data_IF_084130218846
#
_entry.id   IF_084130218846
#
_cell.length_a   1.000
_cell.length_b   1.000
_cell.length_c   1.000
_cell.angle_alpha   90.00
_cell.angle_beta   90.00
_cell.angle_gamma   90.00
#
_symmetry.space_group_name_H-M   'P 1'
#
loop_
_entity.id
_entity.type
_entity.pdbx_description
1 polymer ?
#
# COMPACT_ATOMS: atom_id res chain seq x y z
N UNK A 1 50.18 36.54 -54.82
CA UNK A 1 50.07 36.57 -53.43
C UNK A 1 50.19 35.26 -52.25
N UNK A 2 50.51 34.24 -52.32
CA UNK A 2 51.46 33.86 -51.57
C UNK A 2 51.09 33.62 -50.59
N UNK A 3 50.84 32.61 -50.36
CA UNK A 3 50.06 31.61 -48.96
C UNK A 3 51.03 30.46 -48.85
N UNK A 4 51.81 30.47 -48.12
CA UNK A 4 53.52 29.22 -48.26
C UNK A 4 52.81 27.55 -47.75
N UNK A 5 52.62 27.10 -49.01
CA UNK A 5 52.91 25.28 -48.19
C UNK A 5 54.10 25.14 -47.46
N UNK A 6 54.04 25.49 -46.32
CA UNK A 6 54.89 25.07 -45.40
C UNK A 6 54.52 23.03 -45.47
N UNK A 7 55.93 23.05 -45.63
CA UNK A 7 56.60 21.77 -45.24
C UNK A 7 56.59 20.27 -45.75
N UNK A 8 56.50 20.37 -47.37
CA UNK A 8 56.81 18.93 -47.66
C UNK A 8 58.19 18.34 -47.67
N UNK A 9 58.77 18.33 -46.81
CA UNK A 9 59.82 17.47 -46.49
C UNK A 9 59.89 16.33 -45.50
N UNK A 10 59.72 15.13 -46.22
CA UNK A 10 59.49 13.84 -45.80
C UNK A 10 58.18 12.74 -46.38
N UNK A 11 58.38 13.39 -47.13
CA UNK A 11 56.85 13.63 -48.49
C UNK A 11 56.34 12.03 -49.01
N UNK A 12 56.15 10.58 -48.22
CA UNK A 12 56.05 9.49 -48.80
C UNK A 12 55.25 8.79 -47.32
N UNK A 13 56.37 8.78 -46.17
CA UNK A 13 55.59 8.08 -45.57
C UNK A 13 54.67 8.79 -44.28
N UNK A 14 54.34 9.95 -44.36
CA UNK A 14 53.48 10.78 -44.01
C UNK A 14 52.04 10.93 -44.36
N UNK A 15 52.01 10.91 -45.84
CA UNK A 15 50.79 10.68 -46.22
C UNK A 15 50.08 8.91 -46.27
N UNK A 16 50.88 8.31 -46.44
CA UNK A 16 50.90 7.13 -46.37
C UNK A 16 50.18 6.57 -44.74
N UNK A 17 51.30 6.91 -43.76
CA UNK A 17 50.52 7.26 -42.49
C UNK A 17 48.90 7.43 -42.13
N UNK A 18 48.65 8.67 -42.29
CA UNK A 18 47.38 9.47 -42.55
C UNK A 18 46.17 8.42 -43.45
N UNK A 19 46.60 8.42 -44.62
CA UNK A 19 45.65 7.21 -44.93
C UNK A 19 45.72 5.87 -44.90
N UNK A 20 46.27 5.23 -43.65
CA UNK A 20 46.00 4.22 -43.43
C UNK A 20 45.55 4.58 -42.37
N UNK A 21 45.62 5.41 -41.35
CA UNK A 21 44.91 6.19 -40.26
C UNK A 21 43.51 6.48 -40.51
N UNK A 22 42.97 7.17 -42.10
CA UNK A 22 42.00 7.16 -42.50
C UNK A 22 41.11 5.88 -42.98
N UNK A 23 41.84 5.25 -43.37
CA UNK A 23 41.26 3.57 -44.08
C UNK A 23 41.35 3.25 -42.77
N UNK A 24 41.44 3.06 -41.65
CA UNK A 24 41.40 1.82 -40.37
C UNK A 24 39.87 2.69 -39.77
N UNK A 25 39.88 4.51 -40.05
CA UNK A 25 38.85 4.88 -39.24
C UNK A 25 37.98 4.29 -39.82
N UNK A 26 37.66 4.25 -41.43
CA UNK A 26 36.63 4.09 -42.98
C UNK A 26 36.23 2.79 -42.26
N UNK A 27 37.26 1.40 -42.17
CA UNK A 27 36.49 0.66 -41.81
C UNK A 27 35.98 0.06 -40.38
N UNK A 28 36.61 0.66 -39.45
CA UNK A 28 36.19 0.85 -38.06
C UNK A 28 34.48 1.35 -38.27
N UNK A 29 34.52 2.18 -39.11
CA UNK A 29 32.97 2.79 -39.08
C UNK A 29 31.78 1.82 -39.88
N UNK A 30 32.48 1.22 -40.92
CA UNK A 30 32.05 0.51 -41.60
C UNK A 30 31.29 -1.05 -41.07
N UNK A 31 32.17 -1.36 -40.30
CA UNK A 31 31.42 -2.71 -39.06
C UNK A 31 30.50 -2.07 -38.39
N UNK A 32 30.91 -0.87 -37.89
CA UNK A 32 30.04 0.13 -37.02
C UNK A 32 28.33 -0.17 -37.50
N UNK A 33 28.72 0.19 -38.53
CA UNK A 33 26.96 0.33 -39.70
C UNK A 33 26.19 -0.69 -39.88
N UNK A 34 27.33 -1.98 -40.31
CA UNK A 34 26.66 -3.32 -40.23
C UNK A 34 26.31 -3.75 -39.44
N UNK A 35 26.94 -3.85 -38.03
CA UNK A 35 26.42 -4.19 -36.42
C UNK A 35 25.00 -3.31 -36.52
N UNK A 36 24.35 -2.25 -37.10
CA UNK A 36 23.62 -1.47 -36.67
C UNK A 36 22.72 -1.63 -37.75
N UNK A 37 22.96 -2.31 -39.20
CA UNK A 37 22.26 -2.61 -39.61
C UNK A 37 21.51 -3.95 -39.63
N UNK A 38 22.31 -4.91 -38.81
CA UNK A 38 22.17 -5.94 -39.22
C UNK A 38 21.45 -6.60 -37.03
N UNK A 39 22.04 -6.00 -36.21
CA UNK A 39 21.41 -5.59 -35.26
C UNK A 39 20.43 -4.63 -34.33
N UNK A 40 20.28 -3.84 -35.27
CA UNK A 40 19.48 -2.18 -34.71
C UNK A 40 20.46 -1.56 -33.33
N UNK A 41 21.02 -2.29 -33.13
CA UNK A 41 22.10 -1.34 -31.76
C UNK A 41 23.25 -0.85 -32.23
N UNK A 42 23.42 0.33 -31.80
CA UNK A 42 25.00 0.86 -32.51
C UNK A 42 26.43 0.00 -31.73
N UNK A 43 26.47 -0.99 -30.96
CA UNK A 43 27.45 -1.20 -30.83
C UNK A 43 26.89 -2.99 -29.88
N UNK A 44 27.06 -4.32 -29.88
CA UNK A 44 27.25 -5.33 -29.64
C UNK A 44 27.62 -5.39 -27.95
N UNK A 45 28.50 -4.73 -27.57
CA UNK A 45 29.65 -4.62 -26.53
C UNK A 45 29.63 -3.53 -25.95
N UNK A 46 29.95 -2.80 -24.49
CA UNK A 46 30.06 -1.83 -23.66
C UNK A 46 30.93 -1.01 -24.44
N UNK A 47 32.28 -1.69 -24.32
CA UNK A 47 33.37 -0.69 -25.02
C UNK A 47 33.17 -0.38 -26.96
N UNK A 48 32.07 -1.22 -27.26
CA UNK A 48 31.80 -1.21 -28.89
C UNK A 48 31.28 0.16 -28.78
N UNK A 49 30.01 0.69 -27.87
CA UNK A 49 29.20 1.76 -27.20
C UNK A 49 30.09 2.63 -26.60
N UNK A 50 31.02 2.50 -25.98
CA UNK A 50 31.86 3.97 -25.53
C UNK A 50 32.73 4.37 -26.82
N UNK A 51 33.36 4.12 -27.22
CA UNK A 51 33.87 4.14 -28.51
C UNK A 51 33.11 4.79 -29.67
N UNK A 52 31.83 4.35 -30.24
CA UNK A 52 30.84 5.10 -30.86
C UNK A 52 30.79 6.53 -30.33
N UNK A 53 29.95 6.22 -28.88
CA UNK A 53 29.80 7.50 -27.72
C UNK A 53 30.65 7.68 -26.64
N UNK A 54 31.47 8.23 -26.82
CA UNK A 54 32.10 8.42 -25.16
C UNK A 54 31.26 8.70 -24.17
N UNK A 55 31.13 8.06 -22.69
CA UNK A 55 30.85 8.14 -22.13
C UNK A 55 29.35 7.36 -21.71
N UNK A 56 28.73 6.61 -22.83
CA UNK A 56 27.78 6.20 -22.84
C UNK A 56 27.88 4.85 -22.22
N UNK A 57 29.28 4.37 -22.18
CA UNK A 57 28.87 2.31 -21.49
C UNK A 57 28.43 2.43 -20.35
N UNK A 58 28.48 3.69 -19.45
CA UNK A 58 28.64 4.08 -18.13
C UNK A 58 26.76 4.30 -17.79
N UNK A 59 26.31 4.51 -18.58
CA UNK A 59 24.71 4.99 -18.82
C UNK A 59 24.08 3.73 -19.46
N UNK A 60 24.36 3.12 -19.96
CA UNK A 60 23.80 1.88 -20.45
C UNK A 60 24.00 1.01 -19.39
N UNK A 61 24.88 0.61 -18.64
CA UNK A 61 25.21 -0.18 -17.30
C UNK A 61 24.58 0.06 -16.17
N UNK A 62 24.43 1.46 -16.15
CA UNK A 62 23.13 1.99 -15.01
C UNK A 62 21.61 1.66 -15.47
N UNK A 63 21.21 1.00 -16.73
CA UNK A 63 20.03 1.25 -16.82
C UNK A 63 19.37 -0.06 -16.48
N UNK A 64 20.09 -1.32 -16.44
CA UNK A 64 20.23 -2.54 -16.37
C UNK A 64 19.30 -2.72 -14.70
N UNK A 65 19.50 -2.41 -13.79
CA UNK A 65 19.56 -2.01 -12.26
C UNK A 65 18.04 -1.07 -12.53
N UNK A 66 18.38 0.05 -12.82
CA UNK A 66 17.08 0.67 -12.59
C UNK A 66 16.17 0.17 -13.31
N UNK A 67 16.05 -1.18 -14.41
CA UNK A 67 15.27 -1.54 -15.10
C UNK A 67 14.50 -2.67 -14.01
N UNK A 68 15.24 -3.52 -12.84
CA UNK A 68 14.93 -4.56 -12.57
C UNK A 68 14.30 -3.28 -10.56
N UNK A 69 14.76 -2.33 -10.86
CA UNK A 69 14.13 -1.60 -9.66
C UNK A 69 12.69 -1.26 -9.87
N UNK A 70 12.38 -0.87 -10.71
CA UNK A 70 11.21 -0.49 -11.96
C UNK A 70 10.09 -1.79 -11.91
N UNK A 71 10.59 -2.89 -12.21
CA UNK A 71 9.63 -4.39 -12.38
C UNK A 71 9.57 -4.84 -10.87
N UNK A 72 10.62 -4.37 -9.80
CA UNK A 72 10.38 -4.66 -8.14
C UNK A 72 9.31 -4.22 -7.94
N UNK A 73 9.13 -2.84 -8.32
CA UNK A 73 7.94 -1.58 -7.72
C UNK A 73 7.04 -2.02 -8.55
N UNK A 74 6.79 -2.03 -9.58
CA UNK A 74 5.87 -2.84 -10.30
C UNK A 74 5.08 -4.05 -9.50
N UNK A 75 5.73 -4.72 -9.76
CA UNK A 75 4.96 -6.54 -8.80
C UNK A 75 4.67 -6.00 -7.43
N UNK A 76 5.42 -4.83 -6.78
CA UNK A 76 4.92 -4.79 -4.99
C UNK A 76 3.70 -4.00 -5.54
N UNK A 77 3.37 -3.11 -6.14
CA UNK A 77 2.10 -1.87 -6.19
C UNK A 77 1.16 -2.96 -7.15
N UNK A 78 1.22 -3.93 -8.10
CA UNK A 78 0.12 -5.18 -8.24
C UNK A 78 -0.42 -6.05 -7.00
N UNK A 79 0.67 -5.69 -6.17
CA UNK A 79 0.36 -7.16 -4.83
C UNK A 79 -0.48 -6.36 -3.91
N UNK A 80 -0.10 -5.29 -4.24
CA UNK A 80 -1.12 -4.36 -3.25
C UNK A 80 -2.18 -3.62 -3.65
N UNK A 81 -2.71 -3.37 -5.02
CA UNK A 81 -4.12 -3.27 -5.55
C UNK A 81 -4.95 -4.74 -5.48
N UNK A 82 -4.50 -5.50 -5.62
CA UNK A 82 -4.92 -6.90 -5.33
C UNK A 82 -5.72 -6.63 -3.62
N UNK A 83 -4.85 -6.15 -2.80
CA UNK A 83 -4.83 -6.21 -1.25
C UNK A 83 -5.95 -5.41 -0.86
N UNK A 84 -5.82 -3.72 -1.62
CA UNK A 84 -6.38 -2.74 -2.02
C UNK A 84 -8.20 -3.25 -2.02
N UNK A 85 -8.85 -3.46 -3.25
CA UNK A 85 -9.16 -4.05 -4.08
C UNK A 85 -10.20 -5.17 -2.59
N UNK A 86 -9.23 -6.18 -2.25
CA UNK A 86 -10.16 -7.02 -1.12
C UNK A 86 -10.39 -6.38 0.59
N UNK A 87 -9.58 -5.55 0.74
CA UNK A 87 -10.02 -4.16 1.83
C UNK A 87 -11.37 -3.71 1.52
N UNK A 88 -11.67 -3.20 0.17
CA UNK A 88 -12.48 -2.31 -0.39
C UNK A 88 -13.62 -3.22 -0.27
N UNK A 89 -13.85 -4.22 -1.05
CA UNK A 89 -15.16 -5.54 -1.14
C UNK A 89 -14.93 -5.56 0.40
N UNK A 90 -14.17 -5.65 1.13
CA UNK A 90 -14.72 -6.36 2.62
C UNK A 90 -15.42 -4.91 3.76
N UNK A 91 -15.36 -3.82 3.50
CA UNK A 91 -14.78 -2.72 3.94
C UNK A 91 -16.71 -2.30 3.54
N UNK A 92 -17.15 -2.31 1.68
CA UNK A 92 -18.43 -2.69 1.30
C UNK A 92 -19.80 -3.75 1.90
N UNK A 93 -18.84 -4.88 2.65
CA UNK A 93 -20.06 -5.59 2.62
C UNK A 93 -20.16 -5.66 4.07
N UNK A 94 -19.02 -4.89 5.14
CA UNK A 94 -19.31 -4.29 6.48
C UNK A 94 -20.13 -3.10 6.37
N UNK A 95 -20.36 -2.52 6.07
CA UNK A 95 -21.16 -1.03 5.24
C UNK A 95 -22.38 -1.74 5.33
N UNK A 96 -22.99 -2.93 4.48
CA UNK A 96 -24.09 -3.38 4.16
C UNK A 96 -24.49 -4.13 4.95
N UNK A 97 -23.82 -4.98 6.38
CA UNK A 97 -24.13 -5.20 7.27
C UNK A 97 -25.07 -4.12 8.40
N UNK A 98 -24.16 -3.02 8.16
CA UNK A 98 -24.38 -1.98 9.40
C UNK A 98 -25.63 -2.11 9.02
N UNK A 99 -25.68 -1.19 7.81
CA UNK A 99 -27.38 -0.71 7.08
C UNK A 99 -28.35 -1.72 7.36
N UNK A 100 -28.24 -3.04 7.00
CA UNK A 100 -29.31 -3.72 7.31
C UNK A 100 -29.76 -4.08 8.94
N UNK A 101 -28.50 -4.02 9.52
CA UNK A 101 -29.09 -4.23 11.14
C UNK A 101 -30.03 -3.15 11.56
N UNK A 102 -29.36 -1.57 10.91
CA UNK A 102 -30.46 -0.51 11.36
C UNK A 102 -31.59 -0.47 11.33
N UNK A 103 -31.60 -1.37 9.75
CA UNK A 103 -33.12 -1.02 8.89
C UNK A 103 -33.80 -2.02 9.99
N UNK A 104 -32.86 -3.25 10.38
CA UNK A 104 -33.75 -4.63 11.37
C UNK A 104 -34.35 -3.73 12.62
N UNK A 105 -33.34 -2.81 13.05
CA UNK A 105 -33.74 -2.17 14.42
C UNK A 105 -35.29 -1.18 14.38
N UNK A 106 -35.17 -0.82 13.40
CA UNK A 106 -36.11 0.08 13.11
C UNK A 106 -37.66 -0.49 13.00
N UNK A 107 -37.46 -1.74 12.86
CA UNK A 107 -38.18 -2.60 12.95
C UNK A 107 -39.38 -3.33 14.03
N UNK A 108 -38.28 -3.51 14.95
CA UNK A 108 -38.35 -4.23 15.87
C UNK A 108 -38.22 -3.47 17.44
N UNK A 109 -39.72 -3.43 17.78
CA UNK A 109 -40.34 -2.60 19.27
C UNK A 109 -39.17 -3.16 20.74
N UNK A 110 -38.27 -2.19 20.80
CA UNK A 110 -37.14 -2.78 21.94
C UNK A 110 -37.49 -2.43 23.09
N UNK A 111 -38.79 -1.83 23.21
CA UNK A 111 -39.80 -2.02 24.70
C UNK A 111 -40.40 -2.84 25.21
N UNK A 112 -40.57 -4.04 24.58
CA UNK A 112 -40.67 -5.24 24.63
C UNK A 112 -40.17 -6.19 25.18
N UNK A 113 -39.72 -7.38 26.31
CA UNK A 113 -38.52 -8.15 26.11
C UNK A 113 -38.22 -8.85 25.24
N UNK A 114 -38.99 -9.68 24.66
CA UNK A 114 -38.77 -10.15 23.69
C UNK A 114 -38.16 -9.51 21.91
N UNK A 115 -38.59 -8.22 22.07
CA UNK A 115 -37.82 -7.24 21.39
C UNK A 115 -36.48 -6.84 21.72
N UNK A 116 -36.02 -6.37 22.57
CA UNK A 116 -35.00 -6.42 23.45
C UNK A 116 -33.89 -7.39 23.03
N UNK A 117 -34.18 -8.62 23.58
CA UNK A 117 -33.82 -10.04 22.87
C UNK A 117 -33.55 -10.20 21.44
N UNK A 118 -34.55 -10.12 20.99
CA UNK A 118 -34.33 -10.06 19.57
C UNK A 118 -33.43 -9.16 18.73
N UNK A 119 -33.34 -7.54 19.48
CA UNK A 119 -32.61 -6.44 18.90
C UNK A 119 -31.06 -7.07 19.27
N UNK A 120 -30.54 -7.60 20.33
CA UNK A 120 -29.41 -8.33 21.41
C UNK A 120 -28.83 -9.07 20.60
N UNK A 121 -29.77 -10.32 20.02
CA UNK A 121 -28.91 -11.46 19.05
C UNK A 121 -28.89 -11.05 17.46
N UNK A 122 -29.61 -9.82 17.17
CA UNK A 122 -28.95 -9.54 15.92
C UNK A 122 -27.63 -8.63 15.85
N UNK A 123 -28.14 -7.97 16.70
CA UNK A 123 -26.25 -7.36 17.36
C UNK A 123 -25.08 -7.97 17.36
N UNK A 124 -25.32 -9.04 18.15
CA UNK A 124 -24.23 -10.45 18.25
C UNK A 124 -23.94 -10.91 16.93
N UNK A 125 -24.96 -11.30 16.16
CA UNK A 125 -24.56 -11.96 15.27
C UNK A 125 -23.90 -10.91 14.29
N UNK A 126 -24.21 -9.77 13.74
CA UNK A 126 -23.71 -8.60 12.99
C UNK A 126 -22.16 -8.53 13.21
N UNK A 127 -22.05 -8.58 14.55
CA UNK A 127 -20.67 -7.97 15.00
C UNK A 127 -19.53 -8.88 15.26
N UNK A 128 -20.23 -10.38 15.68
CA UNK A 128 -19.42 -11.78 14.65
C UNK A 128 -19.30 -11.74 12.92
N UNK A 129 -20.16 -11.45 12.38
CA UNK A 129 -20.03 -11.25 11.24
C UNK A 129 -19.15 -9.98 10.68
N UNK A 130 -18.79 -8.68 11.35
CA UNK A 130 -17.91 -7.97 11.31
C UNK A 130 -16.60 -8.69 11.29
N UNK A 131 -16.43 -9.15 13.05
CA UNK A 131 -15.14 -9.48 13.62
C UNK A 131 -14.80 -10.38 12.54
N UNK A 132 -15.20 -11.76 11.79
CA UNK A 132 -14.68 -12.21 10.83
C UNK A 132 -14.31 -11.71 9.45
N UNK A 133 -14.72 -10.89 8.95
CA UNK A 133 -14.61 -9.61 8.16
C UNK A 133 -13.67 -9.15 8.19
N UNK A 134 -13.15 -8.48 9.58
CA UNK A 134 -12.02 -7.43 9.68
C UNK A 134 -10.68 -8.67 9.83
N UNK A 135 -11.42 -9.70 9.86
CA UNK A 135 -10.18 -10.95 10.05
C UNK A 135 -9.96 -11.62 8.67
N UNK A 136 -10.64 -10.77 7.59
CA UNK A 136 -10.21 -11.20 5.97
C UNK A 136 -8.99 -11.61 5.77
N UNK A 137 -8.46 -12.14 4.64
CA UNK A 137 -7.06 -12.49 4.38
C UNK A 137 -7.01 -12.24 3.50
N UNK A 138 -5.72 -12.21 2.47
CA UNK A 138 -5.28 -12.29 1.33
C UNK A 138 -4.14 -13.13 1.25
N UNK A 139 -4.04 -14.35 0.50
CA UNK A 139 -3.82 -15.38 0.84
C UNK A 139 -3.28 -16.03 2.42
N UNK A 140 -1.93 -15.75 2.89
CA UNK A 140 -1.56 -15.79 4.44
C UNK A 140 -1.91 -14.52 5.29
N UNK A 141 -1.53 -13.63 4.73
CA UNK A 141 -1.83 -12.12 5.45
C UNK A 141 -2.75 -11.96 5.80
N UNK A 142 -2.89 -11.28 7.22
CA UNK A 142 -4.78 -10.17 7.36
C UNK A 142 -4.39 -9.02 6.77
N UNK A 143 -5.57 -8.76 6.16
CA UNK A 143 -5.36 -7.51 5.03
C UNK A 143 -5.88 -6.07 5.91
N UNK A 144 -6.43 -6.26 7.33
CA UNK A 144 -6.80 -4.60 8.54
C UNK A 144 -5.44 -5.43 9.50
N UNK A 145 -4.57 -5.97 9.37
CA UNK A 145 -3.63 -5.69 10.90
C UNK A 145 -2.37 -5.13 10.42
N UNK A 146 -2.13 -4.00 9.32
CA UNK A 146 -1.22 -3.28 9.48
C UNK A 146 -0.35 -3.88 8.67
N UNK A 147 1.16 -3.69 9.29
CA UNK A 147 2.14 -4.19 9.09
C UNK A 147 2.56 -5.54 9.79
N UNK A 148 1.96 -6.07 10.73
CA UNK A 148 1.51 -7.40 11.05
C UNK A 148 1.10 -8.12 10.46
N UNK A 149 1.53 -8.74 9.57
CA UNK A 149 0.53 -9.44 8.52
C UNK A 149 -0.23 -10.68 9.08
N UNK A 150 0.76 -11.57 10.32
CA UNK A 150 0.45 -12.83 10.86
C UNK A 150 -0.43 -12.83 11.48
N UNK A 151 -0.68 -11.59 12.16
CA UNK A 151 -1.98 -11.14 13.45
C UNK A 151 -3.40 -11.59 12.77
N UNK A 152 -4.21 -11.87 13.78
CA UNK A 152 -5.78 -11.57 13.59
C UNK A 152 -6.47 -10.43 13.91
N UNK A 153 -6.66 -9.22 13.74
CA UNK A 153 -7.06 -7.85 13.88
C UNK A 153 -7.97 -8.08 15.21
N UNK A 154 -9.12 -8.90 15.14
CA UNK A 154 -9.81 -9.53 16.14
C UNK A 154 -9.27 -11.01 16.71
N UNK A 155 -8.96 -11.14 17.90
CA UNK A 155 -8.42 -12.52 18.30
C UNK A 155 -9.37 -13.29 18.52
N UNK A 156 -10.82 -12.98 18.77
CA UNK A 156 -11.65 -13.82 18.76
C UNK A 156 -13.20 -13.21 18.33
N UNK A 157 -13.80 -13.78 17.31
CA UNK A 157 -14.62 -12.92 16.64
C UNK A 157 -16.21 -13.52 16.91
N UNK A 158 -16.18 -14.98 17.17
CA UNK A 158 -17.09 -15.85 18.05
C UNK A 158 -17.08 -15.76 19.18
N UNK A 159 -16.29 -15.15 19.73
CA UNK A 159 -16.34 -15.01 21.48
C UNK A 159 -16.55 -13.37 21.90
N UNK A 160 -16.83 -12.58 21.30
CA UNK A 160 -17.04 -11.30 21.25
C UNK A 160 -17.85 -11.09 22.66
N UNK A 161 -18.74 -11.55 23.07
CA UNK A 161 -19.64 -11.57 24.64
C UNK A 161 -18.37 -11.89 25.34
N UNK A 162 -17.13 -12.76 25.36
CA UNK A 162 -16.20 -12.40 26.71
C UNK A 162 -15.65 -11.42 26.80
N UNK A 163 -15.44 -10.42 25.58
CA UNK A 163 -14.93 -9.41 25.64
C UNK A 163 -14.73 -8.38 26.45
N UNK A 164 -13.86 -7.21 27.03
CA UNK A 164 -14.24 -5.99 27.67
C UNK A 164 -14.79 -5.36 27.04
N UNK A 165 -14.90 -5.13 25.74
CA UNK A 165 -16.07 -4.58 24.91
C UNK A 165 -17.81 -4.91 25.01
N UNK A 166 -17.82 -5.80 25.18
CA UNK A 166 -19.25 -6.68 25.09
C UNK A 166 -19.38 -6.31 26.59
N UNK A 167 -18.50 -6.62 28.06
CA UNK A 167 -19.03 -6.61 29.38
C UNK A 167 -19.44 -4.94 29.72
N UNK A 168 -18.38 -4.30 29.26
CA UNK A 168 -18.34 -3.08 29.62
C UNK A 168 -19.95 -2.62 29.26
N UNK A 169 -20.13 -2.54 27.65
CA UNK A 169 -21.70 -1.96 27.06
C UNK A 169 -22.87 -2.75 27.97
N UNK A 170 -22.24 -4.13 28.32
CA UNK A 170 -23.48 -4.61 28.89
C UNK A 170 -23.52 -4.10 30.62
N UNK A 171 -22.38 -3.73 31.11
CA UNK A 171 -22.80 -2.98 32.67
C UNK A 171 -23.21 -1.49 32.48
N UNK A 172 -23.00 -0.74 31.60
CA UNK A 172 -23.49 0.86 31.09
C UNK A 172 -25.02 0.37 30.58
N UNK A 173 -25.61 -0.87 30.11
CA UNK A 173 -26.97 -0.59 29.24
C UNK A 173 -27.76 -1.20 31.05
N UNK A 174 -27.27 -2.17 32.06
CA UNK A 174 -28.10 -2.24 33.18
C UNK A 174 -27.99 -1.04 34.25
N UNK A 175 -27.10 -0.27 33.77
CA UNK A 175 -27.14 0.91 34.91
C UNK A 175 -28.29 1.96 34.19
N UNK A 176 -28.72 1.76 33.01
CA UNK A 176 -29.88 2.63 32.03
C UNK A 176 -31.01 3.17 33.32
N UNK A 177 -31.40 2.22 33.96
CA UNK A 177 -33.00 2.51 34.70
C UNK A 177 -32.28 2.99 36.40
N UNK A 178 -30.78 3.27 36.41
CA UNK A 178 -30.16 4.14 37.81
C UNK A 178 -29.50 5.55 37.15
N UNK A 179 -29.48 5.73 36.25
CA UNK A 179 -28.46 6.74 35.57
C UNK A 179 -28.47 7.28 34.42
N UNK A 180 -29.23 8.80 34.14
CA UNK A 180 -29.97 9.10 32.68
C UNK A 180 -28.50 9.11 32.03
N UNK A 181 -27.79 8.75 32.59
CA UNK A 181 -25.91 9.10 31.02
C UNK A 181 -25.48 7.65 31.08
N UNK A 182 -25.71 6.71 31.32
CA UNK A 182 -25.38 5.38 30.95
C UNK A 182 -25.73 5.15 29.35
N UNK A 183 -27.02 5.78 29.10
CA UNK A 183 -26.35 6.00 27.32
C UNK A 183 -24.65 6.02 26.81
N UNK A 184 -24.65 7.35 27.64
CA UNK A 184 -23.34 7.84 27.21
C UNK A 184 -22.24 6.97 27.57
N UNK A 185 -22.37 6.95 28.73
CA UNK A 185 -21.59 5.55 29.16
C UNK A 185 -21.31 3.89 28.21
N UNK A 186 -22.23 3.84 27.92
CA UNK A 186 -22.58 2.63 26.83
C UNK A 186 -21.67 2.83 25.35
N UNK A 187 -21.83 3.93 25.39
CA UNK A 187 -21.26 5.11 24.16
C UNK A 187 -19.58 5.02 23.80
N UNK A 188 -19.49 5.25 25.33
CA UNK A 188 -18.21 5.26 26.12
C UNK A 188 -17.24 3.85 25.76
N UNK A 189 -18.09 2.62 26.23
CA UNK A 189 -17.61 1.70 26.38
C UNK A 189 -18.10 0.78 25.03
N UNK A 190 -18.21 1.45 23.94
CA UNK A 190 -18.43 1.12 22.57
C UNK A 190 -17.05 1.79 21.84
N UNK A 191 -16.29 2.50 22.19
CA UNK A 191 -15.10 3.01 22.09
C UNK A 191 -13.72 1.96 22.62
N UNK A 192 -14.39 1.14 23.47
CA UNK A 192 -13.02 0.45 23.71
C UNK A 192 -12.33 -0.52 22.62
N UNK A 193 -10.74 -0.48 22.62
CA UNK A 193 -10.33 -1.41 21.48
C UNK A 193 -9.98 -2.77 22.21
N UNK A 194 -10.39 -3.03 23.22
CA UNK A 194 -10.74 -4.48 23.38
C UNK A 194 -11.02 -5.75 22.68
N UNK A 195 -11.74 -5.21 21.54
CA UNK A 195 -11.83 -6.95 20.94
C UNK A 195 -10.74 -6.96 19.70
N UNK A 196 -10.16 -6.05 19.44
CA UNK A 196 -9.08 -5.42 18.43
C UNK A 196 -7.88 -6.98 19.31
N UNK A 197 -7.23 -7.28 18.62
CA UNK A 197 -5.69 -7.75 18.93
C UNK A 197 -4.44 -6.59 19.53
N UNK A 198 -4.19 -6.97 20.48
CA UNK A 198 -3.42 -5.94 21.65
C UNK A 198 -2.23 -5.69 20.23
N UNK A 199 -1.74 -6.37 19.85
CA UNK A 199 -0.42 -6.36 18.44
C UNK A 199 -0.59 -5.34 17.83
N UNK A 200 -2.33 -4.96 17.31
CA UNK A 200 -2.42 -4.41 16.71
C UNK A 200 -2.45 -2.46 17.01
N UNK A 201 -2.16 -2.33 18.48
CA UNK A 201 -2.19 -0.97 19.30
C UNK A 201 -1.04 -0.36 18.76
N UNK A 202 0.07 -0.12 18.15
CA UNK A 202 1.42 0.30 17.89
C UNK A 202 1.42 0.16 16.31
N UNK A 203 1.00 -0.25 15.69
CA UNK A 203 0.90 -0.96 14.38
C UNK A 203 0.80 0.25 12.95
N UNK A 204 1.43 0.77 12.71
CA UNK A 204 1.33 1.92 11.21
C UNK A 204 0.85 1.12 10.26
N UNK A 205 0.17 1.70 8.99
CA UNK A 205 -0.53 1.28 8.25
C UNK A 205 0.44 0.80 7.07
N UNK A 206 0.13 -0.49 6.26
CA UNK A 206 1.01 -1.43 5.25
C UNK A 206 1.09 -0.03 4.31
N UNK A 207 2.84 -0.59 4.40
CA UNK A 207 3.51 0.60 3.04
C UNK A 207 4.65 -0.07 2.25
N UNK A 208 4.48 0.41 1.01
CA UNK A 208 5.38 0.19 -0.06
C UNK A 208 6.78 1.11 -0.56
N UNK A 209 7.24 0.55 -1.47
CA UNK A 209 8.02 1.21 -1.82
C UNK A 209 7.07 2.19 -3.11
N UNK A 210 7.20 2.81 -2.87
CA UNK A 210 7.05 3.75 -4.64
C UNK A 210 8.05 4.32 -5.25
N UNK A 211 8.21 4.77 -6.89
CA UNK A 211 8.40 4.68 -7.43
C UNK A 211 9.48 5.97 -6.71
N UNK A 212 11.15 5.95 -6.70
CA UNK A 212 11.96 6.88 -5.91
C UNK A 212 12.45 6.49 -4.67
N UNK A 213 11.94 5.25 -4.29
CA UNK A 213 12.52 5.14 -2.76
C UNK A 213 11.62 5.54 -1.90
N UNK A 214 10.47 6.67 -1.71
CA UNK A 214 9.46 6.52 -0.99
C UNK A 214 8.91 5.81 -0.41
N UNK A 215 8.10 5.85 1.02
CA UNK A 215 7.00 4.78 1.34
C UNK A 215 5.37 5.47 1.06
N UNK A 216 5.00 4.59 0.62
CA UNK A 216 3.27 4.95 0.01
C UNK A 216 2.89 3.97 1.00
N UNK A 217 1.68 5.03 1.94
CA UNK A 217 0.73 4.15 2.82
C UNK A 217 -0.47 3.40 1.44
N UNK A 218 -0.48 2.36 1.84
CA UNK A 218 -1.74 1.45 0.97
C UNK A 218 -2.75 0.77 1.42
N UNK A 219 -3.12 1.20 2.85
CA UNK A 219 -4.25 0.19 3.40
C UNK A 219 -4.88 1.09 5.00
N UNK A 220 -5.70 0.58 5.48
CA UNK A 220 -6.10 0.54 6.77
C UNK A 220 -5.95 -0.06 7.57
N UNK A 221 -5.44 -0.22 9.35
CA UNK A 221 -5.63 -1.07 10.19
C UNK A 221 -7.15 -1.38 10.66
N UNK A 222 -7.67 -1.88 10.89
CA UNK A 222 -8.84 -2.18 11.67
C UNK A 222 -9.16 -1.58 13.19
N UNK A 223 -7.51 -1.05 13.71
CA UNK A 223 -7.91 -0.09 14.98
C UNK A 223 -7.71 1.03 14.99
N UNK A 224 -7.30 1.92 13.60
CA UNK A 224 -6.53 2.69 13.63
C UNK A 224 -7.51 3.42 12.32
N UNK A 225 -7.58 4.77 12.26
CA UNK A 225 -8.17 5.68 11.20
C UNK A 225 -6.72 6.20 10.97
N UNK A 226 -5.93 6.48 9.78
CA UNK A 226 -4.87 7.24 9.65
C UNK A 226 -5.35 8.05 8.82
N UNK A 227 -6.46 7.88 7.85
CA UNK A 227 -6.49 8.96 6.41
C UNK A 227 -7.33 9.87 6.95
N UNK A 228 -7.99 10.18 7.97
CA UNK A 228 -8.78 11.51 8.42
C UNK A 228 -7.86 11.68 10.19
N UNK A 229 -6.79 12.95 9.75
CA UNK A 229 -5.94 13.50 10.85
C UNK A 229 -7.52 13.64 12.05
N UNK A 230 -7.29 13.33 13.74
CA UNK A 230 -8.08 13.60 14.46
C UNK A 230 -8.33 14.96 14.56
N UNK A 231 -9.54 15.72 14.56
CA UNK A 231 -9.51 16.90 15.30
C UNK A 231 -9.39 16.66 16.49
N UNK A 232 -8.36 17.36 17.11
CA UNK A 232 -7.45 17.43 17.94
C UNK A 232 -6.92 16.52 18.54
N UNK A 233 -5.51 16.94 18.93
CA UNK A 233 -4.75 16.14 20.18
C UNK A 233 -5.10 16.46 21.50
N UNK A 234 -5.73 14.90 21.88
CA UNK A 234 -6.20 14.73 23.03
C UNK A 234 -5.04 13.87 23.21
N UNK A 235 -4.75 13.59 24.41
CA UNK A 235 -3.62 12.29 24.63
C UNK A 235 -4.42 11.30 25.30
N UNK A 236 -5.65 11.19 25.28
CA UNK A 236 -6.57 10.24 26.03
C UNK A 236 -7.20 9.17 25.42
N UNK A 237 -7.26 9.67 23.61
CA UNK A 237 -8.55 9.01 23.28
C UNK A 237 -8.24 8.77 21.59
N UNK A 238 -8.16 7.52 21.33
CA UNK A 238 -8.18 7.20 20.45
C UNK A 238 -9.69 7.66 19.51
N UNK A 239 -9.58 8.19 18.73
CA UNK A 239 -10.84 8.81 18.29
C UNK A 239 -11.07 8.19 16.53
N UNK A 240 -10.58 7.42 16.76
CA UNK A 240 -10.32 6.42 15.32
C UNK A 240 -12.20 5.71 14.19
N UNK A 241 -12.45 5.57 15.48
CA UNK A 241 -13.79 4.75 15.27
C UNK A 241 -14.96 5.90 15.07
N UNK A 242 -14.88 6.81 15.80
CA UNK A 242 -15.61 8.09 15.61
C UNK A 242 -15.99 8.93 13.68
N UNK A 243 -15.04 8.70 13.40
CA UNK A 243 -15.15 9.25 12.01
C UNK A 243 -15.47 8.19 11.12
N UNK A 244 -15.39 7.16 11.01
CA UNK A 244 -16.22 6.60 10.15
C UNK A 244 -17.38 6.20 10.04
N UNK A 245 -17.55 6.04 11.46
CA UNK A 245 -19.16 5.98 11.81
C UNK A 245 -19.78 7.50 11.54
N UNK A 246 -19.48 8.62 12.19
CA UNK A 246 -20.11 9.64 11.61
C UNK A 246 -20.19 10.27 10.55
N UNK A 247 -19.34 9.61 9.69
CA UNK A 247 -19.35 10.72 8.38
C UNK A 247 -20.59 9.40 7.29
N UNK A 248 -21.35 8.78 8.07
CA UNK A 248 -22.73 8.05 7.65
C UNK A 248 -23.88 8.23 8.35
N UNK A 249 -23.89 9.55 9.29
CA UNK A 249 -24.82 10.28 9.58
C UNK A 249 -25.16 11.71 8.65
#
# INVERSE_FOLDING_TARGET
MSGSISGITGGTYGLMQQLIAEASGTSAKLDQLTTQSTTGYVAGTYAGLDNATPGSAAGALSIAPQIAGINSTVTNLNAVAGQMQVQQSTITAISQIASSVLSQFQTVNAATPQGALTSASMARQALSQIGNLLNTQDGAAYVFSGQNSGVPPISSPNSMTATLFYTSIQTAVQNLTSNPNAAAAAISAGKLNTPFNSALGTLQPPQVLGAGGALITTGLVANANTLIPAASPSPSYSPHVRDSLAGVA
#
